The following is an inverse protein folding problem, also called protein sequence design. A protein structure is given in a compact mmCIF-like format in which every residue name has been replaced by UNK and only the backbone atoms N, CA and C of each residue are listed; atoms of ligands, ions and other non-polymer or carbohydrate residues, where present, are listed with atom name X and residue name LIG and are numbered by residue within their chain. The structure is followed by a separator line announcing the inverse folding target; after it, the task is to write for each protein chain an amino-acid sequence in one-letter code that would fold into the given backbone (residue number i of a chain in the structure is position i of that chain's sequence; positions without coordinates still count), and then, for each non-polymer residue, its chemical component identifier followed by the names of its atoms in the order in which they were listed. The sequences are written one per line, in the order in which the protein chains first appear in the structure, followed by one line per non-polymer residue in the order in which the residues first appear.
data_IF_349303653874
#
_entry.id   IF_349303653874
#
_cell.length_a   1.000
_cell.length_b   1.000
_cell.length_c   1.000
_cell.angle_alpha   90.00
_cell.angle_beta   90.00
_cell.angle_gamma   90.00
#
_symmetry.space_group_name_H-M   'P 1'
#
loop_
_entity.id
_entity.type
_entity.pdbx_description
1 polymer ?
#
# COMPACT_ATOMS: atom_id res chain seq x y z
N UNK A 1 -4.96 15.49 5.35
CA UNK A 1 -5.92 14.82 6.18
C UNK A 1 -3.94 14.10 6.77
N UNK A 2 -4.10 13.56 8.27
CA UNK A 2 -2.92 12.31 8.75
C UNK A 2 -3.91 11.31 9.63
N UNK A 3 -3.35 10.53 9.51
CA UNK A 3 -3.42 9.06 10.74
C UNK A 3 -2.48 8.30 10.38
N UNK A 4 -2.62 6.95 11.56
CA UNK A 4 -1.38 6.48 12.24
C UNK A 4 -2.16 5.18 12.33
N UNK A 5 -1.86 3.89 12.08
CA UNK A 5 -2.15 2.60 12.12
C UNK A 5 -1.33 1.77 12.64
N UNK A 6 -1.12 0.95 13.79
CA UNK A 6 0.57 0.21 14.27
C UNK A 6 -0.67 -1.09 14.60
N UNK A 7 -0.35 -2.25 14.54
CA UNK A 7 -0.19 -3.74 14.50
C UNK A 7 0.96 -4.41 15.25
N UNK A 8 1.27 -4.44 16.58
CA UNK A 8 2.74 -5.28 16.81
C UNK A 8 3.84 -4.31 16.16
N UNK A 9 4.69 -4.88 15.77
CA UNK A 9 5.75 -3.67 15.15
C UNK A 9 5.95 -3.28 14.27
N UNK A 10 5.22 -3.65 13.33
CA UNK A 10 4.58 -2.70 11.86
C UNK A 10 3.45 -1.67 12.04
N UNK A 11 4.08 -0.13 11.66
CA UNK A 11 2.89 0.81 11.38
C UNK A 11 3.23 1.67 10.38
N UNK A 12 2.24 2.08 9.98
CA UNK A 12 1.71 2.80 8.99
C UNK A 12 1.06 4.42 8.89
N UNK A 13 2.29 5.34 8.69
CA UNK A 13 1.88 6.66 8.77
C UNK A 13 0.49 6.46 7.14
N UNK A 14 -0.41 7.76 7.27
CA UNK A 14 -0.96 7.65 5.98
C UNK A 14 -1.06 9.29 6.15
N UNK A 15 -1.12 10.07 4.87
CA UNK A 15 -1.19 11.13 5.14
C UNK A 15 -2.20 11.45 3.34
N UNK A 16 -3.20 12.21 3.20
CA UNK A 16 -4.24 11.95 2.21
C UNK A 16 -4.20 13.72 1.74
N UNK A 17 -3.78 13.90 0.93
CA UNK A 17 -4.31 15.21 0.14
C UNK A 17 -5.51 14.79 -0.68
N UNK A 18 -5.83 15.68 -2.08
CA UNK A 18 -7.15 15.76 -2.37
C UNK A 18 -7.11 14.51 -3.40
N UNK A 19 -6.15 14.07 -4.22
CA UNK A 19 -6.26 13.02 -5.23
C UNK A 19 -4.75 12.12 -4.93
N UNK A 20 -4.87 11.87 -3.73
CA UNK A 20 -3.22 11.40 -3.54
C UNK A 20 -3.38 10.90 -1.93
N UNK A 21 -2.80 9.81 -1.57
CA UNK A 21 -2.47 9.25 -0.42
C UNK A 21 -1.34 9.06 -0.07
N UNK A 22 -0.17 9.50 0.76
CA UNK A 22 1.18 8.89 1.18
C UNK A 22 1.10 8.15 2.12
N UNK A 23 1.79 6.91 2.10
CA UNK A 23 1.91 5.55 2.67
C UNK A 23 3.42 5.74 3.39
N UNK A 24 4.03 5.76 4.76
CA UNK A 24 4.80 5.67 5.11
C UNK A 24 4.83 4.08 5.79
N UNK A 25 5.69 3.42 5.63
CA UNK A 25 5.80 2.10 6.77
C UNK A 25 6.75 2.02 7.12
N UNK A 26 6.60 1.44 8.49
CA UNK A 26 7.95 1.23 9.34
C UNK A 26 7.64 -0.13 9.76
N UNK A 27 8.96 -0.51 10.16
CA UNK A 27 9.04 -2.35 10.35
C UNK A 27 10.63 -2.04 11.06
N UNK A 28 10.69 -2.12 12.24
CA UNK A 28 12.01 -2.42 12.81
C UNK A 28 13.25 -3.33 12.00
N UNK A 29 14.16 -3.22 11.80
CA UNK A 29 15.56 -3.54 10.93
C UNK A 29 15.63 -4.96 11.47
N UNK A 30 15.32 -5.64 12.46
CA UNK A 30 15.42 -6.90 13.07
C UNK A 30 14.24 -7.65 12.96
N UNK A 31 13.37 -6.92 12.16
CA UNK A 31 12.46 -7.80 11.87
C UNK A 31 12.06 -7.86 10.47
N UNK A 32 13.20 -7.25 9.55
CA UNK A 32 13.67 -7.32 8.15
C UNK A 32 13.96 -8.53 7.48
N UNK A 33 14.63 -9.49 8.23
CA UNK A 33 15.59 -11.02 7.67
C UNK A 33 13.99 -11.03 6.80
N UNK A 34 14.27 -11.54 5.34
CA UNK A 34 12.84 -12.02 4.77
C UNK A 34 12.19 -11.70 4.12
N UNK A 35 11.77 -9.90 4.45
CA UNK A 35 11.00 -9.21 3.82
C UNK A 35 10.95 -9.32 2.49
N UNK A 36 10.18 -9.15 1.58
CA UNK A 36 10.00 -8.85 0.45
C UNK A 36 9.80 -7.78 -0.06
N UNK A 37 8.73 -7.07 0.89
CA UNK A 37 8.54 -5.68 0.58
C UNK A 37 6.70 -5.64 1.36
N UNK A 38 6.19 -4.83 1.01
CA UNK A 38 4.64 -4.27 1.34
C UNK A 38 3.40 -4.65 0.13
N UNK A 39 2.57 -5.54 0.60
CA UNK A 39 1.41 -5.72 -0.36
C UNK A 39 0.49 -4.47 0.10
N UNK A 40 -0.55 -3.72 -0.70
CA UNK A 40 -1.23 -2.41 -0.02
C UNK A 40 -2.93 -3.20 -0.88
N UNK A 41 -3.67 -2.85 0.13
CA UNK A 41 -5.02 -3.17 -0.72
C UNK A 41 -5.98 -2.37 0.38
N UNK A 42 -6.74 -1.64 -0.98
CA UNK A 42 -7.45 -0.26 -0.35
C UNK A 42 -9.00 -0.79 -0.57
N UNK A 43 -9.59 -0.74 0.45
CA UNK A 43 -11.07 -0.44 0.26
C UNK A 43 -11.53 1.18 0.30
N UNK A 44 -12.40 1.45 -0.53
CA UNK A 44 -13.48 2.58 -0.61
C UNK A 44 -14.38 2.37 0.20
N UNK A 45 -14.67 2.96 1.07
CA UNK A 45 -16.23 3.02 1.65
C UNK A 45 -16.98 4.21 0.67
N UNK A 46 -16.37 4.78 -0.15
CA UNK A 46 -17.49 5.76 -0.99
C UNK A 46 -18.11 5.38 -1.71
N UNK A 47 -17.46 4.12 -2.33
CA UNK A 47 -18.30 3.85 -3.69
C UNK A 47 -18.28 2.46 -3.33
N UNK A 48 -17.36 1.59 -2.66
CA UNK A 48 -17.61 -0.16 -1.97
C UNK A 48 -16.57 -1.06 -2.39
N UNK A 49 -16.04 -0.58 -2.78
CA UNK A 49 -14.54 -1.29 -4.10
C UNK A 49 -13.48 -1.61 -2.72
N UNK A 50 -13.08 -2.89 -2.82
CA UNK A 50 -12.07 -3.35 -1.88
C UNK A 50 -10.58 -4.16 -3.43
N UNK A 51 -9.79 -4.04 -3.25
CA UNK A 51 -8.84 -4.59 -3.89
C UNK A 51 -7.53 -4.30 -3.73
N UNK A 52 -6.29 -4.93 -4.08
CA UNK A 52 -5.18 -4.90 -4.03
C UNK A 52 -4.65 -3.86 -5.32
N UNK A 53 -3.74 -2.63 -4.30
CA UNK A 53 -3.21 -2.15 -5.76
C UNK A 53 -2.26 -2.82 -6.18
N UNK A 54 -2.04 -1.89 -7.32
CA UNK A 54 -1.37 -2.19 -8.45
C UNK A 54 0.16 -1.29 -8.74
N UNK A 55 1.50 -1.96 -9.34
CA UNK A 55 2.03 -0.94 -9.46
C UNK A 55 3.14 -1.91 -11.33
N UNK A 56 4.23 -1.16 -11.36
CA UNK A 56 4.90 -1.55 -12.66
C UNK A 56 6.21 -2.48 -12.20
N UNK A 57 6.97 -2.30 -10.94
CA UNK A 57 8.20 -3.29 -10.79
C UNK A 57 7.84 -4.40 -9.97
N UNK A 58 8.35 -5.38 -10.88
CA UNK A 58 8.17 -6.62 -10.73
C UNK A 58 9.20 -7.35 -10.42
N UNK A 59 9.53 -9.17 -9.60
CA UNK A 59 10.57 -9.52 -9.57
C UNK A 59 10.84 -10.27 -10.90
N UNK A 60 12.36 -9.97 -11.04
CA UNK A 60 12.79 -10.35 -12.55
C UNK A 60 12.76 -11.84 -12.89
N UNK A 61 13.02 -12.80 -11.50
CA UNK A 61 12.53 -14.19 -11.54
C UNK A 61 11.39 -14.53 -11.58
N UNK A 62 10.32 -13.64 -11.60
CA UNK A 62 9.00 -14.29 -11.98
C UNK A 62 8.69 -13.43 -13.13
N UNK A 63 9.20 -12.11 -13.30
CA UNK A 63 8.30 -11.66 -14.88
C UNK A 63 9.94 -11.05 -15.37
N UNK A 64 10.32 -11.39 -16.14
CA UNK A 64 11.71 -10.57 -16.74
C UNK A 64 11.99 -9.81 -17.87
N UNK A 65 10.74 -9.91 -18.59
CA UNK A 65 9.94 -8.78 -18.98
C UNK A 65 9.07 -8.14 -19.16
N UNK A 66 8.19 -7.40 -18.14
CA UNK A 66 7.51 -6.78 -17.67
C UNK A 66 7.43 -5.94 -19.46
N UNK A 67 6.04 -6.27 -19.80
CA UNK A 67 5.45 -5.26 -21.32
C UNK A 67 5.22 -3.62 -20.68
N UNK A 68 5.40 -2.75 -21.48
CA UNK A 68 5.53 -1.20 -20.93
C UNK A 68 3.91 -1.07 -20.87
N UNK A 69 3.74 -0.06 -19.64
CA UNK A 69 2.35 0.23 -18.94
C UNK A 69 1.41 -1.17 -18.49
N UNK A 70 1.51 -2.41 -18.31
CA UNK A 70 1.56 -3.12 -17.12
C UNK A 70 1.84 -2.96 -16.04
N UNK A 71 0.34 -2.76 -15.07
CA UNK A 71 0.07 -3.06 -13.66
C UNK A 71 0.59 -4.24 -13.11
N UNK A 72 1.23 -4.78 -12.41
CA UNK A 72 0.87 -5.68 -11.39
C UNK A 72 0.87 -5.63 -10.16
N UNK A 73 0.12 -6.70 -9.19
CA UNK A 73 -0.59 -6.34 -8.15
C UNK A 73 0.37 -6.34 -7.03
N UNK A 74 0.58 -5.51 -6.01
CA UNK A 74 1.29 -5.26 -5.44
C UNK A 74 1.68 -6.77 -3.97
N UNK A 75 0.39 -7.67 -4.13
CA UNK A 75 0.20 -8.90 -3.36
C UNK A 75 0.76 -10.11 -4.04
N UNK A 76 1.63 -9.68 -5.09
CA UNK A 76 2.64 -10.64 -6.13
C UNK A 76 3.82 -10.04 -6.41
N UNK A 77 3.97 -8.79 -6.30
CA UNK A 77 4.92 -7.74 -6.62
C UNK A 77 4.61 -6.59 -5.46
N UNK A 78 4.91 -7.04 -4.51
CA UNK A 78 5.14 -5.88 -3.35
C UNK A 78 6.43 -5.02 -3.53
N UNK A 79 5.49 -3.86 -3.00
CA UNK A 79 6.83 -2.29 -2.90
C UNK A 79 7.48 -3.22 -2.12
N UNK A 80 9.18 -2.93 -2.88
CA UNK A 80 10.36 -2.90 -2.17
C UNK A 80 10.68 -1.87 -1.53
N UNK A 81 9.69 -0.95 -0.77
CA UNK A 81 10.53 0.49 -0.16
C UNK A 81 9.19 0.96 0.69
N UNK A 82 9.40 1.60 1.80
CA UNK A 82 9.11 2.11 2.85
C UNK A 82 8.20 2.76 2.45
N UNK A 83 7.72 3.71 1.38
CA UNK A 83 6.82 4.65 1.35
C UNK A 83 5.97 4.11 -0.54
N UNK A 84 4.84 4.74 -0.30
CA UNK A 84 4.45 4.68 -1.36
C UNK A 84 3.02 6.02 -2.12
N UNK A 85 2.82 6.06 -2.68
CA UNK A 85 2.09 6.88 -2.94
C UNK A 85 0.95 6.71 -3.61
N UNK A 86 -0.20 6.51 -3.37
CA UNK A 86 -1.49 5.86 -4.17
C UNK A 86 -2.33 7.54 -5.50
N UNK A 87 -1.69 7.60 -6.15
CA UNK A 87 -2.41 8.74 -7.08
C UNK A 87 -3.68 8.88 -7.64
N UNK A 88 -4.54 7.37 -7.28
CA UNK A 88 -5.77 6.66 -7.77
C UNK A 88 -6.85 7.57 -6.53
N UNK A 89 -6.44 7.88 -5.36
CA UNK A 89 -7.28 8.30 -4.81
C UNK A 89 -8.07 9.49 -4.95
N UNK A 90 -9.40 9.18 -4.81
CA UNK A 90 -10.60 10.40 -4.91
C UNK A 90 -10.99 11.37 -3.94
N UNK A 91 -11.14 12.66 -4.03
CA UNK A 91 -11.49 13.54 -3.57
C UNK A 91 -12.32 13.40 -2.36
N UNK A 92 -12.73 13.79 -1.10
CA UNK A 92 -13.95 13.81 -0.14
C UNK A 92 -14.41 11.94 -0.42
N UNK A 93 -13.35 10.82 -0.37
CA UNK A 93 -13.71 9.45 0.02
C UNK A 93 -13.08 8.79 1.50
N UNK A 94 -13.58 8.30 1.94
CA UNK A 94 -13.07 7.39 3.01
C UNK A 94 -12.43 6.11 2.60
N UNK A 95 -11.10 5.92 2.83
CA UNK A 95 -10.83 4.53 2.68
C UNK A 95 -9.86 4.08 3.82
N UNK A 96 -10.02 2.48 3.58
CA UNK A 96 -9.08 1.85 4.28
C UNK A 96 -7.73 1.50 4.01
N UNK A 97 -6.65 1.89 4.08
CA UNK A 97 -5.72 1.14 3.43
C UNK A 97 -5.04 -0.26 4.65
N UNK A 98 -5.36 -1.41 3.94
CA UNK A 98 -4.58 -2.52 4.86
C UNK A 98 -2.77 -2.89 4.28
N UNK A 99 -2.08 -2.36 4.42
CA UNK A 99 -0.79 -3.01 4.71
C UNK A 99 -0.18 -4.38 5.04
N UNK A 100 0.24 -5.31 4.54
CA UNK A 100 0.57 -6.14 4.69
C UNK A 100 2.41 -6.63 4.19
N UNK A 101 2.81 -7.15 4.91
CA UNK A 101 3.70 -7.42 4.38
C UNK A 101 4.39 -8.91 4.45
N UNK A 102 5.30 -8.86 3.01
CA UNK A 102 5.08 -10.43 2.94
C UNK A 102 6.77 -10.67 2.81
N UNK A 103 6.69 -12.23 2.71
CA UNK A 103 8.05 -12.87 2.55
C UNK A 103 7.83 -13.90 2.27
N UNK A 104 9.03 -14.96 2.64
CA UNK A 104 8.94 -16.42 1.58
C UNK A 104 9.82 -16.08 0.48
N UNK A 105 9.35 -16.34 -0.56
CA UNK A 105 10.14 -16.74 -2.25
C UNK A 105 9.17 -15.40 -3.17
N UNK A 106 10.08 -14.88 -3.96
CA UNK A 106 9.26 -14.23 -4.81
C UNK A 106 8.25 -14.83 -5.33
N UNK A 107 8.33 -16.05 -6.17
CA UNK A 107 7.36 -16.96 -6.87
C UNK A 107 6.63 -17.17 -6.20
N UNK A 108 6.21 -17.04 -4.72
CA UNK A 108 5.35 -17.69 -3.67
C UNK A 108 5.23 -16.57 -2.42
N UNK A 109 5.33 -15.57 -2.49
CA UNK A 109 4.99 -14.18 -1.68
C UNK A 109 3.97 -15.15 -0.37
N UNK A 110 4.01 -14.67 1.00
CA UNK A 110 3.31 -15.17 1.99
C UNK A 110 3.39 -14.10 2.66
N UNK A 111 1.90 -13.85 3.45
CA UNK A 111 1.75 -12.91 4.33
C UNK A 111 1.71 -12.78 5.46
N UNK A 112 2.49 -12.31 6.34
CA UNK A 112 3.01 -12.18 7.53
C UNK A 112 1.96 -10.99 8.43
N UNK A 113 2.84 -9.68 9.05
CA UNK A 113 2.17 -8.63 9.45
C UNK A 113 1.14 -7.99 8.95
N UNK A 114 0.29 -7.62 9.41
CA UNK A 114 -0.59 -6.96 8.91
C UNK A 114 -1.07 -5.48 9.82
N UNK A 115 -1.55 -4.26 8.92
CA UNK A 115 -1.79 -3.12 9.57
C UNK A 115 -2.91 -2.46 8.93
N UNK A 116 -4.09 -2.02 9.39
CA UNK A 116 -4.87 -0.78 9.18
C UNK A 116 -4.91 0.64 9.35
N UNK A 117 -5.27 1.46 8.55
CA UNK A 117 -5.10 2.64 8.58
C UNK A 117 -6.35 3.24 7.59
N UNK A 118 -7.16 4.09 8.49
CA UNK A 118 -7.90 5.09 8.18
C UNK A 118 -8.25 6.43 7.63
N UNK A 119 -8.26 6.67 6.67
CA UNK A 119 -7.99 7.80 5.90
C UNK A 119 -8.95 8.85 5.22
N UNK A 120 -9.49 10.12 5.28
CA UNK A 120 -10.42 10.38 4.49
C UNK A 120 -9.51 11.71 3.66
N UNK A 121 -9.81 12.15 2.20
CA UNK A 121 -8.82 12.70 1.51
C UNK A 121 -9.47 14.00 1.69
N UNK A 122 -8.84 15.23 1.27
CA UNK A 122 -9.00 16.39 1.40
C UNK A 122 -10.60 16.52 -0.14
N UNK A 123 -11.36 17.50 0.12
CA UNK A 123 -12.30 18.14 -0.69
C UNK A 123 -11.73 18.74 -1.83
N UNK A 124 -11.96 19.04 -2.97
CA UNK A 124 -11.34 20.16 -4.20
C UNK A 124 -11.58 21.37 -3.95
N UNK A 125 -12.49 21.96 -2.78
CA UNK A 125 -12.92 23.52 -3.39
C UNK A 125 -12.56 23.86 -1.61
N UNK A 126 -11.87 23.17 -0.84
CA UNK A 126 -11.59 23.42 0.78
C UNK A 126 -12.31 23.06 1.71
N UNK A 127 -12.11 24.00 2.87
CA UNK A 127 -13.43 23.42 4.19
C UNK A 127 -14.06 25.14 3.80
N UNK A 128 -15.48 24.40 3.62
CA UNK A 128 -16.20 25.61 4.02
C UNK A 128 -16.60 25.65 5.69
#
# INVERSE_FOLDING_TARGET
MRNKGQKGELSVQAIAGTHVVLLGMDLPEQKCPGLLGFALRREDHTEGEKYWLSGYKTFASVEPSPPPGILYSTRQHPIQGFTWSDFSAKPEHDYTYEVVALRGTPASPQESERVTVDIRTESEHGRT
#
